data_IF_619026206457
#
_entry.id   IF_619026206457
#
_cell.length_a   1.000
_cell.length_b   1.000
_cell.length_c   1.000
_cell.angle_alpha   90.00
_cell.angle_beta   90.00
_cell.angle_gamma   90.00
#
_symmetry.space_group_name_H-M   'P 1'
#
loop_
_entity.id
_entity.type
_entity.pdbx_description
1 polymer ?
#
# COMPACT_ATOMS: atom_id res chain seq x y z
N UNK A 1 -5.93 15.97 8.11
CA UNK A 1 -5.30 14.37 7.28
C UNK A 1 -5.93 14.48 6.16
N UNK A 2 -5.16 14.18 4.99
CA UNK A 2 -6.01 13.70 3.69
C UNK A 2 -6.15 12.24 3.77
N UNK A 3 -7.43 11.87 3.07
CA UNK A 3 -7.88 10.72 2.99
C UNK A 3 -6.65 10.36 1.88
N UNK A 4 -6.27 8.78 1.81
CA UNK A 4 -5.64 7.97 0.96
C UNK A 4 -6.84 7.92 -0.46
N UNK A 5 -5.74 8.40 -1.69
CA UNK A 5 -6.40 8.50 -3.19
C UNK A 5 -7.23 6.58 -3.55
N UNK A 6 -8.27 6.61 -4.51
CA UNK A 6 -8.71 5.52 -5.16
C UNK A 6 -7.27 4.83 -5.78
N UNK A 7 -6.59 5.76 -6.47
CA UNK A 7 -5.40 5.12 -7.08
C UNK A 7 -4.16 4.23 -5.56
N UNK A 8 -4.02 5.20 -4.48
CA UNK A 8 -3.19 4.43 -3.53
C UNK A 8 -3.73 3.54 -3.14
N UNK A 9 -4.95 3.48 -3.01
CA UNK A 9 -5.93 2.34 -2.41
C UNK A 9 -6.09 0.89 -3.13
N UNK A 10 -6.07 1.14 -4.91
CA UNK A 10 -5.85 -0.06 -5.87
C UNK A 10 -4.09 -0.45 -5.52
N UNK A 11 -3.60 0.52 -5.85
CA UNK A 11 -2.35 0.23 -5.64
C UNK A 11 -1.54 -0.77 -4.38
N UNK A 12 -2.46 -0.11 -3.40
CA UNK A 12 -1.65 -1.23 -1.89
C UNK A 12 -2.16 -2.28 -2.14
N UNK A 13 -3.80 -2.44 -2.86
CA UNK A 13 -4.26 -3.97 -3.03
C UNK A 13 -3.53 -4.68 -3.67
N UNK A 14 -3.22 -4.23 -5.06
CA UNK A 14 -2.10 -5.25 -5.71
C UNK A 14 -1.44 -5.69 -5.52
N UNK A 15 -0.41 -4.36 -4.85
CA UNK A 15 0.98 -4.95 -3.81
C UNK A 15 0.94 -5.90 -2.60
N UNK A 16 0.18 -5.58 -1.85
CA UNK A 16 -0.96 -6.49 -0.11
C UNK A 16 -0.99 -8.15 -1.33
N UNK A 17 -1.45 -7.99 -1.91
CA UNK A 17 -1.72 -9.21 -2.92
C UNK A 17 -0.50 -9.87 -3.71
N UNK A 18 0.16 -9.39 -4.27
CA UNK A 18 1.91 -9.42 -4.75
C UNK A 18 2.49 -9.41 -3.40
N UNK A 19 2.69 -9.24 -2.73
CA UNK A 19 3.54 -9.39 -0.95
C UNK A 19 2.82 -10.86 -0.31
N UNK A 20 1.90 -11.21 -0.51
CA UNK A 20 0.90 -12.11 0.27
C UNK A 20 0.98 -11.88 1.59
N UNK A 21 0.41 -10.59 1.68
CA UNK A 21 0.01 -9.91 3.23
C UNK A 21 -1.24 -9.55 3.28
N UNK A 22 -1.61 -9.15 4.31
CA UNK A 22 -2.66 -8.33 4.48
C UNK A 22 -3.62 -6.90 3.68
N UNK A 23 -4.31 -7.26 3.19
CA UNK A 23 -5.14 -5.58 2.40
C UNK A 23 -4.45 -4.48 2.88
N UNK A 24 -3.75 -3.60 2.80
CA UNK A 24 -3.32 -2.69 3.27
C UNK A 24 -4.50 -1.50 3.17
N UNK A 25 -5.05 -1.96 1.76
CA UNK A 25 -6.06 -0.61 1.06
C UNK A 25 -7.20 -0.91 2.02
N UNK A 26 -7.33 -1.52 3.15
CA UNK A 26 -8.88 -1.58 4.48
C UNK A 26 -7.98 -1.52 5.32
N UNK A 27 -6.26 -0.90 5.70
CA UNK A 27 -5.98 -0.47 6.90
C UNK A 27 -5.79 0.93 7.09
N UNK A 28 -5.17 1.65 5.33
CA UNK A 28 -4.51 2.85 6.06
C UNK A 28 -5.58 3.88 6.24
N UNK A 29 -5.42 4.92 7.32
CA UNK A 29 -5.96 5.91 7.24
C UNK A 29 -5.97 7.18 6.58
N UNK A 30 -4.53 7.40 6.34
CA UNK A 30 -3.95 8.75 5.82
C UNK A 30 -3.25 8.61 4.25
N UNK A 31 -3.26 9.49 3.55
CA UNK A 31 -2.61 9.57 2.44
C UNK A 31 -0.86 9.00 2.70
N UNK A 32 -0.58 9.75 3.27
CA UNK A 32 0.87 9.45 3.93
C UNK A 32 1.09 8.58 4.22
N UNK A 33 0.05 7.54 5.52
CA UNK A 33 0.35 6.14 5.92
C UNK A 33 0.46 5.33 4.27
N UNK A 34 -0.32 5.69 2.91
CA UNK A 34 -1.19 4.80 2.08
C UNK A 34 0.43 5.16 1.36
N UNK A 35 1.17 6.06 1.17
CA UNK A 35 2.44 6.76 0.39
C UNK A 35 3.83 5.69 0.73
N UNK A 36 4.00 5.95 2.07
CA UNK A 36 4.64 5.04 3.31
C UNK A 36 4.44 3.33 3.08
N UNK A 37 3.36 2.74 2.79
CA UNK A 37 3.33 1.39 2.60
C UNK A 37 3.21 0.90 1.03
N UNK A 38 3.28 1.46 0.37
CA UNK A 38 3.62 1.80 -1.03
C UNK A 38 4.93 1.24 -1.47
N UNK A 39 5.56 2.32 -0.62
CA UNK A 39 6.86 2.24 -0.76
C UNK A 39 7.65 1.36 -0.59
N UNK A 40 7.08 0.80 0.91
CA UNK A 40 7.83 -0.81 1.08
C UNK A 40 7.33 -2.10 0.71
N UNK A 41 5.95 -2.20 0.44
CA UNK A 41 6.41 -3.21 -0.28
C UNK A 41 7.00 -2.96 -1.68
N UNK A 42 6.72 -2.00 -2.53
CA UNK A 42 7.54 -1.92 -3.68
C UNK A 42 8.93 -2.51 -3.27
N UNK A 43 10.01 -1.75 -2.18
CA UNK A 43 10.92 -2.47 -1.93
C UNK A 43 11.19 -3.66 -1.59
N UNK A 44 10.32 -4.82 -0.89
CA UNK A 44 10.03 -5.77 -0.28
C UNK A 44 10.27 -6.28 -1.97
N UNK A 45 9.64 -5.96 -2.70
CA UNK A 45 9.17 -6.72 -4.06
C UNK A 45 10.66 -6.42 -4.94
N UNK A 46 11.72 -5.42 -4.47
CA UNK A 46 13.05 -5.83 -5.42
C UNK A 46 14.28 -6.58 -4.43
N UNK A 47 13.79 -7.12 -3.39
CA UNK A 47 14.67 -7.23 -2.41
C UNK A 47 14.64 -9.43 -3.05
N UNK A 48 13.34 -9.67 -2.80
CA UNK A 48 13.15 -11.26 -3.65
C UNK A 48 13.69 -11.35 -5.15
#
# INVERSE_FOLDING_TARGET
MEKPTQEQLSELKRLSKEARVEDWSDIVQSKDEAEMRIRDLKEKARME
#
